data_IF_300376657172
#
_entry.id   IF_300376657172
#
_cell.length_a   1.000
_cell.length_b   1.000
_cell.length_c   1.000
_cell.angle_alpha   90.00
_cell.angle_beta   90.00
_cell.angle_gamma   90.00
#
_symmetry.space_group_name_H-M   'P 1'
#
loop_
_entity.id
_entity.type
_entity.pdbx_description
1 polymer ?
#
# COMPACT_ATOMS: atom_id res chain seq x y z
N UNK A 1 4.25 -14.67 -10.75
CA UNK A 1 4.61 -13.18 -9.95
C UNK A 1 3.18 -12.47 -9.84
N UNK A 2 3.08 -10.85 -9.00
CA UNK A 2 1.89 -10.64 -8.31
C UNK A 2 2.47 -9.17 -8.37
N UNK A 3 1.45 -8.21 -9.36
CA UNK A 3 1.60 -6.53 -9.26
C UNK A 3 0.69 -6.05 -8.41
N UNK A 4 1.09 -5.27 -7.45
CA UNK A 4 0.37 -4.17 -6.65
C UNK A 4 0.66 -3.09 -7.00
N UNK A 5 -0.59 -2.40 -7.46
CA UNK A 5 -0.22 -1.07 -7.62
C UNK A 5 -0.88 0.04 -6.37
N UNK A 6 -0.56 0.77 -6.13
CA UNK A 6 -0.64 1.89 -5.06
C UNK A 6 0.68 2.58 -4.05
N UNK A 7 0.72 3.80 -3.94
CA UNK A 7 1.91 4.64 -3.46
C UNK A 7 1.46 3.99 -1.98
N UNK A 8 2.97 3.74 -1.69
CA UNK A 8 3.28 3.42 -0.13
C UNK A 8 3.43 4.38 0.33
N UNK A 9 3.71 4.47 1.76
CA UNK A 9 4.13 5.64 2.76
C UNK A 9 4.91 5.34 4.10
N UNK A 10 6.10 6.47 4.49
CA UNK A 10 6.99 5.99 5.47
C UNK A 10 6.10 5.96 6.70
N UNK A 11 6.78 4.61 7.10
CA UNK A 11 6.12 4.91 9.10
C UNK A 11 7.10 4.75 9.64
N UNK A 12 7.15 5.77 10.61
CA UNK A 12 8.43 5.88 11.18
C UNK A 12 8.52 4.96 12.33
N UNK A 13 9.59 4.46 12.84
CA UNK A 13 9.48 3.52 13.89
C UNK A 13 8.94 4.10 15.70
N UNK A 14 8.36 3.42 15.95
CA UNK A 14 7.79 3.95 17.48
C UNK A 14 8.63 3.92 18.31
N UNK A 15 9.90 3.33 18.53
CA UNK A 15 11.19 3.68 19.49
C UNK A 15 12.33 4.03 18.57
N UNK A 16 13.52 4.75 19.09
CA UNK A 16 14.30 5.18 18.68
C UNK A 16 15.35 4.24 17.98
N UNK A 17 15.27 3.52 18.33
CA UNK A 17 15.87 2.06 17.92
C UNK A 17 15.52 1.06 16.53
N UNK A 18 14.47 1.58 16.40
CA UNK A 18 13.21 0.99 15.54
C UNK A 18 13.49 1.38 14.14
N UNK A 19 13.61 0.03 13.06
CA UNK A 19 13.82 0.61 11.62
C UNK A 19 12.31 1.13 11.46
N UNK A 20 12.66 1.83 10.69
CA UNK A 20 11.68 2.55 9.72
C UNK A 20 11.08 1.26 8.71
N UNK A 21 9.81 1.62 8.94
CA UNK A 21 9.06 0.15 7.83
C UNK A 21 8.24 1.14 6.69
N UNK A 22 7.29 0.16 5.71
CA UNK A 22 6.70 1.01 4.77
C UNK A 22 5.72 0.66 5.24
N UNK A 23 4.84 2.28 5.03
CA UNK A 23 2.87 1.77 5.55
C UNK A 23 2.38 1.98 4.29
N UNK A 24 0.97 1.95 5.13
CA UNK A 24 0.11 2.31 3.40
C UNK A 24 -0.45 0.69 3.11
N UNK A 25 -1.79 0.71 2.60
CA UNK A 25 -2.20 -0.69 2.17
C UNK A 25 -1.29 -1.32 1.28
N UNK A 26 -1.36 -0.75 -0.09
CA UNK A 26 -0.29 -1.51 -1.13
C UNK A 26 0.92 -2.26 -0.76
N UNK A 27 1.85 -1.52 0.01
CA UNK A 27 2.96 -1.88 1.27
C UNK A 27 2.98 -3.54 2.16
N UNK A 28 1.56 -3.13 2.60
CA UNK A 28 0.76 -4.44 3.57
C UNK A 28 0.26 -5.58 2.62
N UNK A 29 -0.27 -4.94 2.07
CA UNK A 29 -0.64 -6.54 0.65
C UNK A 29 0.75 -6.99 0.25
N UNK A 30 1.35 -6.46 -0.41
CA UNK A 30 2.68 -6.31 -0.85
C UNK A 30 3.75 -7.30 -0.32
N UNK A 31 4.04 -6.95 1.16
CA UNK A 31 4.77 -7.75 2.38
C UNK A 31 3.78 -8.91 2.33
N UNK A 32 2.33 -9.20 2.47
CA UNK A 32 1.93 -10.18 3.07
C UNK A 32 1.57 -11.72 2.08
N UNK A 33 1.77 -10.72 0.80
CA UNK A 33 1.79 -11.80 -0.36
C UNK A 33 3.49 -12.27 -0.52
N UNK A 34 4.17 -11.04 -0.77
CA UNK A 34 5.72 -11.61 -0.41
C UNK A 34 5.74 -12.89 0.69
N UNK A 35 5.77 -12.71 2.04
CA UNK A 35 5.16 -13.44 3.02
C UNK A 35 4.63 -14.82 2.80
N UNK A 36 3.71 -15.36 1.82
CA UNK A 36 2.66 -16.37 1.56
C UNK A 36 3.83 -16.85 0.64
N UNK A 37 4.93 -16.59 0.11
CA UNK A 37 6.02 -17.02 -0.92
C UNK A 37 5.55 -16.50 -2.25
N UNK A 38 4.85 -15.30 -2.59
CA UNK A 38 4.71 -14.81 -4.26
C UNK A 38 6.09 -14.00 -4.54
N UNK A 39 5.97 -14.10 -5.44
CA UNK A 39 7.26 -13.30 -6.48
C UNK A 39 6.48 -11.99 -6.40
N UNK A 40 6.50 -10.58 -5.65
CA UNK A 40 5.88 -9.50 -5.37
C UNK A 40 6.47 -8.51 -5.98
N UNK A 41 5.70 -7.38 -7.15
CA UNK A 41 6.75 -6.16 -7.59
C UNK A 41 5.45 -5.12 -7.09
N UNK A 42 5.94 -3.72 -6.21
CA UNK A 42 5.13 -2.74 -6.22
C UNK A 42 5.30 -1.46 -7.45
N UNK A 43 4.06 -1.47 -8.09
CA UNK A 43 3.91 -0.23 -8.71
C UNK A 43 3.47 1.03 -7.82
N UNK A 44 4.41 2.12 -7.70
CA UNK A 44 3.67 2.92 -7.12
C UNK A 44 4.59 4.28 -7.08
N UNK A 45 4.27 5.20 -6.38
CA UNK A 45 5.36 6.68 -6.47
C UNK A 45 5.65 7.16 -4.97
N UNK A 46 6.81 6.89 -4.51
CA UNK A 46 7.61 7.86 -3.35
C UNK A 46 8.41 9.27 -3.86
N UNK A 47 8.78 10.53 -3.01
CA UNK A 47 9.50 11.25 -2.40
C UNK A 47 10.45 10.65 -2.89
N UNK A 48 11.39 11.52 -3.82
CA UNK A 48 13.01 11.68 -4.11
C UNK A 48 13.39 12.33 -2.43
N UNK A 49 13.56 11.74 -1.66
CA UNK A 49 13.48 11.94 -0.37
C UNK A 49 14.28 10.67 0.56
N UNK A 50 14.72 11.41 1.62
CA UNK A 50 15.23 10.26 2.74
C UNK A 50 14.24 9.30 3.16
N UNK A 51 12.72 9.58 3.01
CA UNK A 51 11.88 9.01 3.66
C UNK A 51 11.51 7.80 2.62
N UNK A 52 11.66 7.99 1.22
CA UNK A 52 11.55 7.11 0.05
C UNK A 52 12.65 6.63 0.12
N UNK A 53 13.59 6.42 0.29
CA UNK A 53 15.02 6.18 0.44
C UNK A 53 14.40 4.51 1.21
N UNK A 54 14.29 5.17 2.87
CA UNK A 54 13.59 4.28 3.95
C UNK A 54 12.70 3.17 3.60
N UNK A 55 11.52 3.86 2.49
CA UNK A 55 10.40 2.98 2.10
C UNK A 55 10.74 2.24 1.12
N UNK A 56 11.74 2.34 0.30
CA UNK A 56 12.40 1.24 -0.32
C UNK A 56 13.33 0.25 -0.28
N UNK A 57 14.09 0.58 1.19
CA UNK A 57 14.84 0.11 1.98
C UNK A 57 13.93 -1.23 2.55
N UNK A 58 12.74 -0.80 3.66
CA UNK A 58 11.71 -1.14 4.04
C UNK A 58 11.13 -2.42 2.96
N UNK A 59 10.43 -2.24 1.92
CA UNK A 59 10.14 -3.31 0.93
C UNK A 59 11.18 -4.33 0.64
N UNK A 60 12.39 -3.91 0.09
CA UNK A 60 13.45 -4.67 0.27
C UNK A 60 13.55 -6.47 0.98
N UNK A 61 13.73 -5.51 2.82
CA UNK A 61 13.50 -6.22 3.69
C UNK A 61 12.72 -7.35 3.30
N UNK A 62 11.61 -6.83 2.95
CA UNK A 62 10.20 -7.52 3.19
C UNK A 62 10.40 -8.41 1.79
N UNK A 63 10.84 -8.58 1.11
CA UNK A 63 10.68 -9.62 0.14
C UNK A 63 10.41 -8.95 -1.37
N UNK A 64 9.75 -7.36 -1.41
CA UNK A 64 8.95 -7.00 -2.33
C UNK A 64 9.81 -6.51 -2.83
N UNK A 65 9.62 -6.57 -4.55
CA UNK A 65 10.51 -5.62 -5.55
C UNK A 65 10.20 -4.51 -5.85
N UNK A 66 10.78 -3.11 -6.39
CA UNK A 66 10.60 -2.38 -5.78
C UNK A 66 11.05 -1.51 -7.79
N UNK A 67 11.69 -2.25 -8.39
CA UNK A 67 11.61 -1.87 -9.71
C UNK A 67 11.22 -0.61 -10.74
N UNK A 68 9.41 -0.85 -10.19
CA UNK A 68 8.45 -0.42 -10.61
C UNK A 68 8.17 0.62 -9.69
N UNK A 69 8.81 0.95 -8.85
CA UNK A 69 8.52 2.16 -7.61
C UNK A 69 9.43 3.68 -8.00
N UNK A 70 8.53 4.25 -8.77
CA UNK A 70 8.66 5.86 -8.93
C UNK A 70 9.23 6.70 -8.40
N UNK A 71 10.43 7.63 -8.11
CA UNK A 71 10.62 8.98 -7.65
C UNK A 71 9.76 10.32 -8.18
N UNK A 72 9.52 11.10 -7.28
CA UNK A 72 8.77 12.56 -7.94
C UNK A 72 10.08 13.05 -6.86
N UNK A 73 10.57 14.10 -7.98
CA UNK A 73 11.25 15.28 -7.10
C UNK A 73 10.81 16.22 -6.53
N UNK A 74 9.67 16.59 -6.98
CA UNK A 74 8.41 17.67 -6.61
C UNK A 74 7.51 17.49 -5.38
N UNK A 75 7.97 16.47 -5.02
CA UNK A 75 6.96 16.15 -3.71
C UNK A 75 7.81 15.04 -2.72
N UNK A 76 7.25 15.25 -1.52
CA UNK A 76 7.47 14.46 -0.07
C UNK A 76 7.13 13.03 -0.33
N UNK A 77 7.80 12.03 0.22
CA UNK A 77 7.41 11.18 0.68
C UNK A 77 6.09 10.73 1.74
N UNK A 78 4.83 10.59 1.96
CA UNK A 78 3.73 10.67 2.55
C UNK A 78 4.29 9.74 4.05
N UNK A 79 3.45 10.14 4.92
CA UNK A 79 4.24 9.65 6.29
C UNK A 79 2.90 8.96 6.68
N UNK A 80 2.90 7.88 7.13
CA UNK A 80 1.74 7.18 7.94
C UNK A 80 1.56 7.72 9.44
N UNK A 81 0.69 8.40 9.20
CA UNK A 81 0.22 8.73 11.06
C UNK A 81 0.03 7.31 11.56
N UNK A 82 0.57 6.89 12.59
CA UNK A 82 0.25 5.29 13.46
C UNK A 82 -1.55 6.17 13.35
N UNK A 83 -2.31 4.94 13.15
CA UNK A 83 -3.91 4.87 13.50
C UNK A 83 -3.61 5.03 14.80
N UNK A 84 -4.45 6.54 15.52
CA UNK A 84 -4.54 6.79 17.10
C UNK A 84 -4.80 5.36 17.44
N UNK A 85 -3.82 4.41 18.48
CA UNK A 85 -3.70 3.63 18.93
C UNK A 85 -4.25 4.38 20.37
N UNK A 86 -5.43 4.16 20.61
CA UNK A 86 -5.81 4.54 22.08
C UNK A 86 -4.70 4.13 23.15
N UNK A 87 -4.14 5.18 23.33
CA UNK A 87 -3.37 5.11 24.36
C UNK A 87 -4.22 5.62 25.61
N UNK A 88 -3.45 4.84 26.70
CA UNK A 88 -4.11 4.52 27.98
C UNK A 88 -3.97 6.22 28.05
N UNK A 89 -4.69 7.01 28.42
CA UNK A 89 -4.64 8.19 29.15
C UNK A 89 -3.38 8.67 30.07
N UNK A 90 -3.11 7.31 30.91
CA UNK A 90 -2.02 7.57 31.65
C UNK A 90 -0.47 7.42 31.19
N UNK A 91 -0.51 7.27 29.75
CA UNK A 91 0.65 6.66 28.84
C UNK A 91 0.58 7.99 27.63
N UNK A 92 -0.37 8.72 27.82
CA UNK A 92 -0.36 9.67 26.46
C UNK A 92 0.34 11.39 26.47
N UNK A 93 0.64 11.03 27.69
CA UNK A 93 1.63 12.77 27.91
C UNK A 93 3.28 12.01 27.14
N UNK A 94 3.93 11.11 27.24
CA UNK A 94 5.14 11.02 27.14
C UNK A 94 5.35 11.14 24.92
N UNK A 95 4.03 10.36 24.90
CA UNK A 95 3.92 10.12 23.34
C UNK A 95 3.45 11.68 22.83
N UNK A 96 2.54 12.31 23.32
CA UNK A 96 2.30 13.98 22.82
C UNK A 96 3.54 14.82 22.81
N UNK A 97 4.48 14.79 23.53
CA UNK A 97 5.67 15.00 23.79
C UNK A 97 6.46 15.05 22.73
N UNK A 98 6.83 13.78 22.23
CA UNK A 98 7.54 13.28 20.98
C UNK A 98 6.76 13.59 19.93
N UNK A 99 5.75 13.34 19.66
CA UNK A 99 5.18 14.00 18.49
C UNK A 99 4.76 15.42 18.19
N UNK A 100 4.64 16.50 19.02
CA UNK A 100 4.67 17.95 19.22
C UNK A 100 6.48 17.92 19.16
N UNK A 101 7.33 17.27 19.71
CA UNK A 101 8.86 17.82 19.19
C UNK A 101 9.01 17.26 17.89
N UNK A 102 8.26 16.02 17.22
CA UNK A 102 8.76 16.12 15.65
C UNK A 102 7.85 16.93 15.03
N UNK A 103 6.59 17.20 15.07
CA UNK A 103 6.13 18.40 14.44
C UNK A 103 6.71 19.85 14.86
N UNK A 104 7.10 19.85 15.76
CA UNK A 104 8.27 21.22 15.95
C UNK A 104 9.68 21.36 15.26
N UNK A 105 9.83 19.89 15.05
CA UNK A 105 11.12 19.92 14.24
C UNK A 105 10.94 19.81 12.79
N UNK A 106 9.85 20.10 12.06
CA UNK A 106 9.60 19.44 11.06
C UNK A 106 8.83 20.92 10.50
N UNK A 107 8.07 21.78 11.89
CA UNK A 107 7.97 23.09 11.63
C UNK A 107 9.23 24.10 11.34
N UNK A 108 10.36 23.52 12.35
CA UNK A 108 11.72 24.48 12.50
C UNK A 108 11.95 24.11 10.59
N UNK A 109 11.93 23.21 9.69
CA UNK A 109 12.67 22.68 8.10
C UNK A 109 12.01 23.96 7.55
N UNK A 110 10.37 23.88 7.81
CA UNK A 110 9.70 24.54 7.24
C UNK A 110 9.70 25.97 7.06
N UNK A 111 10.06 26.70 8.47
CA UNK A 111 10.75 27.95 8.41
C UNK A 111 12.29 28.45 8.13
N UNK A 112 13.13 27.77 7.25
CA UNK A 112 13.96 27.89 7.17
C UNK A 112 14.31 28.13 5.85
N UNK A 113 13.12 27.69 4.50
CA UNK A 113 12.61 28.11 3.33
C UNK A 113 11.12 29.04 3.36
N UNK A 114 11.90 30.11 2.77
CA UNK A 114 10.70 31.09 2.69
C UNK A 114 10.05 31.03 1.59
N UNK A 115 8.41 30.60 1.66
CA UNK A 115 7.49 30.22 1.24
C UNK A 115 6.59 29.00 1.32
N UNK A 116 5.74 29.13 1.94
CA UNK A 116 5.00 28.20 2.75
C UNK A 116 3.76 27.91 1.12
N UNK A 117 4.14 26.57 0.72
CA UNK A 117 3.45 26.19 -0.37
C UNK A 117 2.30 25.64 0.44
N UNK A 118 1.13 25.45 0.11
CA UNK A 118 -0.01 24.29 0.74
C UNK A 118 0.79 23.07 0.66
N UNK A 119 -0.06 22.25 1.20
CA UNK A 119 1.03 20.49 1.68
C UNK A 119 0.20 20.38 0.22
N UNK A 120 1.05 19.72 -0.64
CA UNK A 120 1.14 19.51 -2.02
C UNK A 120 0.10 18.22 -2.07
N UNK A 121 -1.05 18.21 -2.65
CA UNK A 121 -1.72 17.13 -2.86
C UNK A 121 -0.81 15.82 -2.34
N UNK A 122 -1.44 14.69 -2.00
CA UNK A 122 -0.94 13.08 -2.06
C UNK A 122 -0.01 13.10 -3.38
N UNK A 123 1.14 11.94 -3.31
CA UNK A 123 1.60 11.63 -3.88
C UNK A 123 0.39 10.66 -5.10
N UNK A 124 -0.12 11.18 -5.74
CA UNK A 124 -1.37 10.11 -6.05
C UNK A 124 -0.92 9.79 -7.70
N UNK A 125 -0.89 8.57 -7.92
CA UNK A 125 -0.67 7.74 -9.26
C UNK A 125 -1.04 8.41 -10.25
N UNK A 126 -0.61 8.64 -11.48
CA UNK A 126 -1.01 9.07 -12.91
C UNK A 126 -1.52 7.95 -14.15
N UNK A 127 -2.02 7.62 -14.70
CA UNK A 127 -2.09 6.91 -15.65
C UNK A 127 -1.16 6.66 -16.10
N UNK A 128 -0.19 7.40 -17.03
CA UNK A 128 1.30 7.23 -16.80
C UNK A 128 2.21 6.67 -16.23
N UNK A 129 2.35 6.56 -14.71
CA UNK A 129 2.86 6.30 -13.98
C UNK A 129 2.73 4.93 -13.96
N UNK A 130 1.47 4.66 -14.00
CA UNK A 130 0.96 2.91 -13.73
C UNK A 130 1.57 2.64 -15.00
N UNK A 131 1.10 3.17 -16.34
CA UNK A 131 1.75 2.94 -17.47
C UNK A 131 3.58 2.47 -17.61
N UNK A 132 4.03 3.41 -16.76
CA UNK A 132 5.53 3.07 -16.89
C UNK A 132 6.20 1.68 -16.16
N UNK A 133 5.33 1.76 -14.72
CA UNK A 133 5.52 0.96 -13.76
C UNK A 133 5.54 -0.67 -15.02
N UNK A 134 4.22 -0.75 -15.25
CA UNK A 134 3.63 -2.08 -16.08
C UNK A 134 4.75 -2.16 -16.72
N UNK A 135 5.69 -1.42 -17.76
CA UNK A 135 6.88 -2.22 -18.64
C UNK A 135 7.65 -2.56 -17.78
N UNK A 136 8.16 -2.49 -16.77
CA UNK A 136 9.12 -3.12 -15.60
C UNK A 136 8.65 -4.73 -15.05
N UNK A 137 7.28 -4.62 -14.86
CA UNK A 137 6.77 -5.92 -14.42
C UNK A 137 5.77 -6.64 -15.24
N UNK A 138 7.08 -7.45 -16.00
CA UNK A 138 6.25 -8.00 -17.05
C UNK A 138 6.06 -9.59 -16.54
N UNK A 139 5.10 -10.63 -17.21
CA UNK A 139 4.55 -12.20 -16.99
C UNK A 139 4.21 -12.11 -15.77
N UNK A 140 2.97 -10.80 -14.83
CA UNK A 140 2.06 -11.13 -13.82
C UNK A 140 0.97 -12.17 -14.17
N UNK A 141 0.63 -12.47 -13.11
CA UNK A 141 -0.64 -13.41 -13.10
C UNK A 141 -1.83 -13.08 -12.26
N UNK A 142 -1.44 -12.34 -11.37
CA UNK A 142 -2.24 -11.37 -10.48
C UNK A 142 -1.77 -9.63 -10.55
N UNK A 143 -2.75 -9.36 -10.84
CA UNK A 143 -3.08 -7.53 -10.59
C UNK A 143 -3.62 -7.37 -9.44
N UNK A 144 -3.61 -6.19 -8.85
CA UNK A 144 -3.86 -5.93 -7.45
C UNK A 144 -3.94 -4.31 -7.11
N UNK A 145 -5.38 -3.64 -7.44
CA UNK A 145 -5.33 -2.55 -7.42
C UNK A 145 -5.60 -1.91 -6.22
N UNK A 146 -4.65 -1.10 -4.95
CA UNK A 146 -4.36 -1.34 -3.50
C UNK A 146 -5.05 0.02 -2.78
N UNK A 147 -5.43 0.86 -3.96
CA UNK A 147 -6.11 1.98 -3.76
C UNK A 147 -6.95 2.03 -4.49
N UNK A 148 -8.21 3.40 -4.24
CA UNK A 148 -9.16 3.76 -5.27
C UNK A 148 -8.54 4.31 -6.23
N UNK A 149 -8.73 4.20 -7.67
CA UNK A 149 -8.46 4.16 -8.93
C UNK A 149 -9.75 5.42 -9.48
N UNK A 150 -9.30 6.54 -9.88
CA UNK A 150 -9.95 7.83 -11.12
C UNK A 150 -10.01 6.47 -12.40
N UNK A 151 -11.16 6.79 -13.27
CA UNK A 151 -11.65 6.36 -14.49
C UNK A 151 -10.03 6.19 -15.19
N UNK A 152 -9.38 7.11 -16.04
CA UNK A 152 -8.52 6.98 -16.59
C UNK A 152 -7.45 5.83 -15.73
N UNK A 153 -6.80 5.96 -14.65
CA UNK A 153 -5.98 4.88 -14.08
C UNK A 153 -6.31 3.67 -14.03
N UNK A 154 -7.70 3.37 -13.50
CA UNK A 154 -9.17 2.37 -13.79
C UNK A 154 -8.97 1.61 -15.23
N UNK A 155 -8.52 2.09 -16.00
CA UNK A 155 -8.59 1.56 -17.50
C UNK A 155 -7.26 0.79 -17.24
N UNK A 156 -6.78 2.00 -17.37
CA UNK A 156 -4.71 1.43 -17.81
C UNK A 156 -4.73 0.05 -16.58
N UNK A 157 -5.24 0.08 -15.92
CA UNK A 157 -5.18 -1.35 -14.52
C UNK A 157 -5.78 -2.44 -15.48
N UNK A 158 -7.42 -2.35 -16.15
CA UNK A 158 -7.86 -2.76 -16.67
C UNK A 158 -7.67 -3.68 -17.66
N UNK A 159 -7.34 -2.77 -18.83
CA UNK A 159 -6.26 -3.10 -20.14
C UNK A 159 -5.17 -3.84 -19.99
N UNK A 160 -4.13 -3.71 -18.62
CA UNK A 160 -3.34 -4.72 -18.40
C UNK A 160 -3.30 -5.71 -17.86
N UNK A 161 -4.18 -5.82 -17.37
CA UNK A 161 -4.43 -7.16 -16.96
C UNK A 161 -5.73 -8.11 -18.03
N UNK A 162 -6.13 -7.61 -18.31
CA UNK A 162 -6.57 -8.75 -19.61
C UNK A 162 -5.39 -8.22 -20.50
N UNK A 163 -4.52 -7.84 -21.03
CA UNK A 163 -3.81 -8.13 -21.96
C UNK A 163 -2.56 -9.32 -21.37
N UNK A 164 -2.42 -9.27 -20.33
CA UNK A 164 -1.63 -10.06 -19.33
C UNK A 164 -2.68 -11.86 -18.88
N UNK A 165 -4.03 -11.67 -19.73
CA UNK A 165 -5.00 -12.76 -18.78
C UNK A 165 -4.66 -13.15 -17.40
N UNK A 166 -4.27 -12.06 -16.60
CA UNK A 166 -4.35 -12.14 -14.97
C UNK A 166 -5.73 -11.80 -14.69
N UNK A 167 -5.86 -12.16 -13.10
CA UNK A 167 -6.92 -11.76 -12.33
C UNK A 167 -6.69 -10.65 -11.60
N UNK A 168 -7.82 -9.55 -12.07
CA UNK A 168 -7.71 -8.35 -11.49
C UNK A 168 -8.56 -8.32 -10.12
N UNK A 169 -7.28 -7.81 -8.99
CA UNK A 169 -8.10 -7.76 -8.05
C UNK A 169 -8.25 -6.19 -7.40
N UNK A 170 -9.17 -5.76 -7.13
CA UNK A 170 -9.02 -4.02 -6.63
C UNK A 170 -9.74 -4.12 -5.32
N UNK A 171 -9.37 -2.97 -4.77
CA UNK A 171 -9.66 -2.70 -3.34
C UNK A 171 -10.91 -1.44 -3.54
N UNK A 172 -11.91 -1.36 -3.08
CA UNK A 172 -12.69 -0.49 -2.75
C UNK A 172 -12.80 -0.08 -1.53
N UNK A 173 -13.42 1.35 -1.55
CA UNK A 173 -13.83 1.95 -0.02
C UNK A 173 -15.21 1.23 -0.20
N UNK A 174 -15.56 0.81 1.22
CA UNK A 174 -17.05 0.33 1.29
C UNK A 174 -18.61 1.26 0.82
N UNK A 175 -19.04 1.05 0.55
CA UNK A 175 -20.23 1.34 -0.28
C UNK A 175 -19.85 2.33 -1.75
N UNK A 176 -18.49 2.18 -2.21
CA UNK A 176 -18.30 3.02 -2.81
C UNK A 176 -18.59 2.27 -4.28
N UNK A 177 -19.41 2.64 -5.65
CA UNK A 177 -19.52 2.38 -6.62
C UNK A 177 -18.00 1.90 -7.42
N UNK A 178 -17.25 1.07 -8.13
CA UNK A 178 -16.46 0.54 -9.26
C UNK A 178 -16.65 1.15 -10.19
N UNK A 179 -16.07 1.73 -10.98
CA UNK A 179 -15.75 1.78 -12.24
C UNK A 179 -16.20 0.87 -13.15
N UNK A 180 -17.44 0.97 -13.88
CA UNK A 180 -17.80 0.14 -14.46
C UNK A 180 -16.82 -0.87 -15.47
N UNK A 181 -15.58 -0.24 -15.68
CA UNK A 181 -13.94 -0.60 -16.69
C UNK A 181 -13.91 -1.74 -15.81
N UNK A 182 -13.71 -1.82 -14.42
CA UNK A 182 -13.52 -3.11 -13.72
C UNK A 182 -14.38 -4.33 -13.90
N UNK A 183 -15.39 -4.36 -14.71
CA UNK A 183 -16.40 -5.02 -14.99
C UNK A 183 -16.01 -6.77 -14.54
N UNK A 184 -14.59 -7.30 -14.88
CA UNK A 184 -14.44 -8.51 -14.54
C UNK A 184 -13.36 -8.57 -13.29
N UNK A 185 -13.59 -7.20 -12.36
CA UNK A 185 -12.43 -7.30 -11.13
C UNK A 185 -12.79 -8.32 -10.04
N UNK A 186 -11.93 -8.75 -9.61
CA UNK A 186 -12.68 -9.00 -7.88
C UNK A 186 -12.72 -8.16 -7.17
N UNK A 187 -13.43 -7.52 -6.55
CA UNK A 187 -14.10 -6.37 -5.74
C UNK A 187 -13.96 -6.68 -4.48
N UNK A 188 -12.84 -6.26 -3.46
CA UNK A 188 -12.70 -6.39 -2.33
C UNK A 188 -12.86 -5.36 -1.41
N UNK A 189 -14.34 -5.29 -0.15
CA UNK A 189 -14.20 -3.57 0.35
C UNK A 189 -13.16 -3.52 1.42
N UNK A 190 -12.61 -2.39 1.28
CA UNK A 190 -12.34 -2.06 2.64
C UNK A 190 -12.96 -1.62 3.69
N UNK A 191 -12.46 -2.60 5.02
CA UNK A 191 -12.48 -1.92 6.04
C UNK A 191 -12.45 -0.13 6.39
N UNK A 192 -13.18 0.39 7.08
CA UNK A 192 -12.88 1.76 7.41
C UNK A 192 -11.50 2.00 8.58
N UNK A 193 -11.75 1.37 9.12
CA UNK A 193 -10.29 0.76 10.00
C UNK A 193 -9.67 -0.66 10.09
N UNK A 194 -8.44 -0.51 10.01
CA UNK A 194 -7.77 -1.93 9.52
C UNK A 194 -6.29 -1.85 10.64
N UNK A 195 -6.24 -1.48 11.79
CA UNK A 195 -4.85 -0.86 13.08
C UNK A 195 -3.93 -2.11 12.69
N UNK A 196 -4.29 -3.55 12.81
CA UNK A 196 -3.57 -4.21 13.04
C UNK A 196 -2.93 -4.48 11.45
N UNK A 197 -3.45 -4.37 10.76
CA UNK A 197 -3.40 -4.28 8.78
C UNK A 197 -3.95 -5.77 8.61
N UNK A 198 -4.47 -6.40 9.60
CA UNK A 198 -5.47 -7.77 9.16
C UNK A 198 -5.96 -7.68 8.10
N UNK A 199 -6.73 -6.54 7.12
CA UNK A 199 -7.27 -6.37 5.97
C UNK A 199 -6.28 -6.80 4.83
N UNK A 200 -5.05 -6.15 4.98
CA UNK A 200 -3.71 -6.09 3.89
C UNK A 200 -2.95 -7.71 3.83
N UNK A 201 -3.22 -8.09 5.23
CA UNK A 201 -2.81 -9.60 5.11
C UNK A 201 -3.76 -10.47 4.44
N UNK A 202 -5.10 -9.74 4.45
CA UNK A 202 -6.06 -10.95 3.95
C UNK A 202 -5.68 -11.00 2.27
N UNK A 203 -6.18 -10.01 2.27
CA UNK A 203 -5.72 -9.49 1.00
C UNK A 203 -4.36 -9.95 -0.20
N UNK A 204 -3.21 -9.45 0.75
CA UNK A 204 -1.91 -10.66 0.02
C UNK A 204 -1.77 -11.89 0.14
N UNK A 205 -2.47 -12.88 1.11
CA UNK A 205 -2.51 -14.17 1.04
C UNK A 205 -3.35 -14.45 -0.04
N UNK A 206 -4.47 -13.66 -0.14
CA UNK A 206 -5.68 -14.34 -1.05
C UNK A 206 -4.83 -13.90 -2.73
N UNK A 207 -4.00 -12.73 -3.03
CA UNK A 207 -3.72 -12.56 -4.06
C UNK A 207 -2.81 -13.96 -4.35
N UNK A 208 -1.92 -14.23 -3.58
CA UNK A 208 -0.04 -15.21 -3.34
C UNK A 208 -1.51 -16.26 -3.61
N UNK A 209 -2.58 -16.60 -3.51
CA UNK A 209 -3.39 -17.86 -3.50
C UNK A 209 -3.70 -18.31 -5.03
N UNK A 210 -4.01 -16.98 -5.71
CA UNK A 210 -4.53 -16.83 -7.00
C UNK A 210 -3.33 -17.02 -7.98
N UNK A 211 -2.23 -16.22 -7.36
CA UNK A 211 -0.79 -16.41 -8.10
C UNK A 211 -0.50 -17.62 -8.42
N UNK A 212 -0.75 -18.59 -7.18
CA UNK A 212 -0.53 -20.25 -6.92
C UNK A 212 -1.63 -20.97 -8.28
N UNK A 213 -2.26 -20.22 -8.59
CA UNK A 213 -3.63 -21.01 -9.47
C UNK A 213 -5.05 -21.39 -8.99
N UNK A 214 -5.19 -20.76 -8.36
CA UNK A 214 -6.47 -21.55 -7.18
C UNK A 214 -7.41 -20.25 -7.68
N UNK A 215 -8.82 -20.79 -7.70
CA UNK A 215 -9.97 -19.66 -8.34
C UNK A 215 -10.55 -19.18 -6.70
N UNK A 216 -10.84 -17.99 -7.24
CA UNK A 216 -11.71 -17.03 -6.37
C UNK A 216 -11.78 -18.06 -4.91
N UNK A 217 -12.71 -18.55 -4.82
CA UNK A 217 -13.33 -19.36 -4.17
C UNK A 217 -12.42 -19.68 -3.38
N UNK A 218 -11.57 -21.34 -3.57
CA UNK A 218 -10.60 -21.55 -3.01
C UNK A 218 -9.81 -20.72 -2.01
N UNK A 219 -8.84 -19.68 -2.92
CA UNK A 219 -8.04 -18.98 -2.50
C UNK A 219 -8.31 -18.05 -1.46
N UNK A 220 -9.57 -17.79 -1.34
CA UNK A 220 -10.24 -16.51 -0.51
C UNK A 220 -10.41 -17.73 1.15
N UNK A 221 -10.95 -18.99 0.88
CA UNK A 221 -11.00 -19.86 1.69
C UNK A 221 -9.30 -20.03 2.44
N UNK A 222 -8.04 -19.85 1.59
CA UNK A 222 -6.92 -20.26 2.15
C UNK A 222 -6.96 -18.74 2.79
N UNK A 223 -6.91 -18.24 2.00
CA UNK A 223 -6.34 -16.75 3.08
C UNK A 223 -6.90 -16.87 4.38
N UNK A 224 -8.20 -16.91 4.64
CA UNK A 224 -9.46 -17.17 5.86
C UNK A 224 -8.41 -17.66 6.50
N UNK A 225 -8.17 -19.14 6.55
CA UNK A 225 -8.18 -20.38 7.10
C UNK A 225 -6.40 -19.92 7.88
N UNK A 226 -5.72 -19.65 6.95
CA UNK A 226 -4.15 -19.20 7.18
C UNK A 226 -4.72 -18.38 8.12
N UNK A 227 -5.46 -17.12 7.91
CA UNK A 227 -5.56 -16.44 8.74
C UNK A 227 -5.97 -15.79 10.48
N UNK A 228 -6.11 -17.30 10.73
CA UNK A 228 -6.92 -17.21 12.33
C UNK A 228 -8.22 -16.85 12.28
N UNK A 229 -9.15 -16.50 10.74
CA UNK A 229 -10.08 -15.70 11.04
C UNK A 229 -11.41 -16.36 11.61
N UNK A 230 -11.76 -17.42 11.66
CA UNK A 230 -12.58 -18.61 11.87
C UNK A 230 -12.07 -18.63 13.09
N UNK A 231 -11.49 -18.53 14.04
CA UNK A 231 -11.02 -18.68 15.62
C UNK A 231 -11.61 -17.45 16.26
N UNK A 232 -12.18 -15.73 15.40
CA UNK A 232 -12.01 -14.94 15.89
C UNK A 232 -13.91 -14.54 15.64
N UNK A 233 -14.72 -15.48 15.18
CA UNK A 233 -16.14 -15.64 14.60
C UNK A 233 -16.51 -17.25 15.58
N UNK A 234 -15.99 -17.17 16.76
CA UNK A 234 -16.28 -18.52 17.37
C UNK A 234 -16.70 -17.38 18.97
#
# INVERSE_FOLDING_TARGET
MLAVVGSPSFMPGLMPDAAADAGGLAAGIARAAAAAGAEVQLIGKVGDDPAGDAVLLALARGGVGHIALLRDAGRATPIASPAAIEVDPADAEPIAALLAEAEAADRRAISLGEGATPPAPGLALEPADISLGLRYVREFRVLVAAEPLDEPCATVVADAAEFADAALVVIAPRGQVTSAVLGTAIILEAPEVDPDGAFAVLVGRFAAALDRGLDAADAFRAATVEGGWERAAS
#
